data_IF_201103877288
#
_entry.id   IF_201103877288
#
_cell.length_a   1.000
_cell.length_b   1.000
_cell.length_c   1.000
_cell.angle_alpha   90.00
_cell.angle_beta   90.00
_cell.angle_gamma   90.00
#
_symmetry.space_group_name_H-M   'P 1'
#
loop_
_entity.id
_entity.type
_entity.pdbx_description
1 polymer ?
#
# COMPACT_ATOMS: atom_id res chain seq x y z
N UNK A 1 -44.63 -21.12 -25.23
CA UNK A 1 -43.73 -21.85 -26.35
C UNK A 1 -42.57 -21.77 -25.71
N UNK A 2 -41.76 -22.48 -25.20
CA UNK A 2 -40.75 -22.14 -24.63
C UNK A 2 -39.34 -22.40 -25.69
N UNK A 3 -38.70 -21.90 -26.19
CA UNK A 3 -37.43 -22.11 -27.16
C UNK A 3 -36.17 -22.16 -26.34
N UNK A 4 -35.66 -23.41 -26.31
CA UNK A 4 -34.25 -23.50 -26.05
C UNK A 4 -33.28 -23.20 -26.69
N UNK A 5 -32.53 -22.56 -26.24
CA UNK A 5 -31.22 -22.28 -27.63
C UNK A 5 -29.89 -23.27 -27.03
N UNK A 6 -29.44 -24.01 -27.21
CA UNK A 6 -28.50 -25.31 -27.20
C UNK A 6 -27.22 -24.51 -27.77
N UNK A 7 -26.39 -23.72 -27.06
CA UNK A 7 -25.09 -23.26 -27.59
C UNK A 7 -23.31 -24.27 -27.42
N UNK A 8 -23.36 -24.71 -28.72
CA UNK A 8 -22.27 -25.92 -28.99
C UNK A 8 -21.14 -25.35 -28.47
N UNK A 9 -20.14 -25.77 -27.67
CA UNK A 9 -18.86 -25.63 -27.44
C UNK A 9 -17.68 -26.22 -27.65
N UNK A 10 -17.41 -25.52 -29.29
CA UNK A 10 -16.13 -26.37 -30.08
C UNK A 10 -15.08 -26.16 -29.19
N UNK A 11 -14.19 -27.53 -28.63
CA UNK A 11 -12.82 -27.45 -28.18
C UNK A 11 -12.06 -28.04 -29.90
N UNK A 12 -10.98 -26.70 -29.45
CA UNK A 12 -10.12 -26.61 -30.37
C UNK A 12 -9.20 -26.71 -30.06
N UNK A 13 -8.44 -28.03 -29.77
CA UNK A 13 -6.77 -28.50 -29.30
C UNK A 13 -5.88 -28.16 -30.53
N UNK A 14 -5.08 -26.92 -30.36
CA UNK A 14 -3.92 -27.04 -31.13
C UNK A 14 -2.53 -26.87 -30.30
N UNK A 15 -1.70 -28.57 -30.99
CA UNK A 15 -1.09 -28.66 -30.32
C UNK A 15 0.72 -27.72 -31.01
N UNK A 16 0.88 -26.92 -30.68
CA UNK A 16 2.14 -26.81 -31.02
C UNK A 16 3.55 -26.92 -30.31
N UNK A 17 3.97 -28.14 -30.67
CA UNK A 17 5.40 -28.23 -30.64
C UNK A 17 6.65 -27.77 -31.34
N UNK A 18 7.12 -26.84 -31.22
CA UNK A 18 8.43 -25.80 -31.84
C UNK A 18 9.34 -25.68 -30.90
N UNK A 19 10.27 -26.60 -30.64
CA UNK A 19 11.53 -26.46 -29.89
C UNK A 19 11.92 -25.23 -30.91
N UNK A 20 13.05 -24.20 -29.91
CA UNK A 20 14.16 -23.81 -30.16
C UNK A 20 14.53 -23.01 -28.77
N UNK A 21 15.76 -23.26 -28.64
CA UNK A 21 16.09 -23.15 -26.99
C UNK A 21 16.27 -21.12 -26.87
N UNK A 22 15.44 -20.96 -26.00
CA UNK A 22 15.62 -19.60 -25.50
C UNK A 22 16.51 -20.04 -24.08
N UNK A 23 17.26 -18.75 -23.92
CA UNK A 23 18.11 -18.57 -23.19
C UNK A 23 17.62 -17.70 -22.36
N UNK A 24 17.01 -18.79 -20.86
CA UNK A 24 16.43 -18.17 -19.80
C UNK A 24 17.25 -17.00 -19.19
N UNK A 25 16.86 -16.10 -19.82
CA UNK A 25 17.77 -14.70 -19.30
C UNK A 25 16.70 -14.33 -18.17
N UNK A 26 16.65 -14.57 -16.64
CA UNK A 26 16.22 -14.35 -15.84
C UNK A 26 15.00 -13.19 -15.87
N UNK A 27 13.99 -12.97 -15.34
CA UNK A 27 13.46 -11.26 -15.68
C UNK A 27 13.99 -10.70 -14.19
N UNK A 28 13.89 -9.53 -15.01
CA UNK A 28 14.47 -8.75 -14.07
C UNK A 28 13.65 -8.94 -12.84
N UNK A 29 14.17 -9.18 -11.51
CA UNK A 29 13.45 -9.53 -10.07
C UNK A 29 13.41 -8.35 -9.83
N UNK A 30 11.75 -7.74 -9.79
CA UNK A 30 11.36 -6.58 -9.25
C UNK A 30 12.48 -6.28 -7.58
N UNK A 31 13.25 -5.44 -7.49
CA UNK A 31 13.86 -5.08 -6.43
C UNK A 31 13.00 -5.40 -4.96
N UNK A 32 12.91 -6.42 -4.21
CA UNK A 32 12.61 -6.34 -3.22
C UNK A 32 12.15 -5.59 -2.17
N UNK A 33 11.27 -4.28 -1.60
CA UNK A 33 10.90 -3.57 -1.66
C UNK A 33 11.51 -3.42 0.13
N UNK A 34 12.31 -3.20 0.93
CA UNK A 34 12.64 -3.15 2.60
C UNK A 34 12.09 -2.00 3.03
N UNK A 35 12.08 -2.27 4.40
CA UNK A 35 11.51 -1.92 5.73
C UNK A 35 12.64 -0.08 5.63
N UNK A 36 14.14 -0.48 5.40
CA UNK A 36 14.87 0.48 5.30
C UNK A 36 14.97 1.63 4.11
N UNK A 37 14.45 1.35 3.13
CA UNK A 37 13.69 1.90 2.17
C UNK A 37 13.18 3.41 2.79
N UNK A 38 12.62 3.09 3.39
CA UNK A 38 11.13 4.48 4.39
C UNK A 38 12.38 5.11 5.29
N UNK A 39 13.33 4.65 5.63
CA UNK A 39 13.94 5.05 7.12
C UNK A 39 14.56 6.72 6.82
N UNK A 40 15.01 6.81 5.83
CA UNK A 40 15.82 7.87 5.14
C UNK A 40 15.26 8.99 4.16
N UNK A 41 13.67 8.63 4.18
CA UNK A 41 12.98 9.42 3.51
C UNK A 41 12.89 10.87 4.11
N UNK A 42 12.09 12.08 3.64
CA UNK A 42 11.69 13.43 3.87
C UNK A 42 10.23 12.66 3.91
N UNK A 43 9.37 12.49 4.87
CA UNK A 43 8.33 12.39 4.55
C UNK A 43 7.68 13.75 4.17
N UNK A 44 7.69 14.49 5.04
CA UNK A 44 6.94 15.76 4.09
C UNK A 44 7.62 16.30 2.77
N UNK A 45 8.36 16.01 2.18
CA UNK A 45 8.44 16.55 0.80
C UNK A 45 8.17 15.36 0.00
N UNK A 46 8.68 13.78 0.06
CA UNK A 46 8.15 12.99 -0.92
C UNK A 46 6.47 12.42 -0.59
N UNK A 47 5.50 13.26 -0.08
CA UNK A 47 4.40 12.88 0.16
C UNK A 47 3.12 13.66 0.19
N UNK A 48 4.34 14.89 -0.12
CA UNK A 48 3.67 16.18 -0.92
C UNK A 48 3.25 16.28 -2.17
N UNK A 49 1.92 16.34 -2.52
CA UNK A 49 1.68 16.49 -4.15
C UNK A 49 1.95 17.53 -4.54
N UNK A 50 2.84 17.65 -5.59
CA UNK A 50 3.52 18.64 -6.31
C UNK A 50 3.91 18.83 -7.79
N UNK A 51 4.19 19.84 -8.14
CA UNK A 51 5.00 19.72 -9.33
C UNK A 51 5.62 18.35 -10.13
N UNK A 52 6.64 18.23 -9.09
CA UNK A 52 7.31 17.25 -8.91
C UNK A 52 7.03 16.02 -8.32
N UNK A 53 6.23 15.50 -7.89
CA UNK A 53 5.22 14.30 -7.38
C UNK A 53 3.83 14.84 -7.93
N UNK A 54 3.28 13.77 -8.73
CA UNK A 54 2.04 13.61 -9.19
C UNK A 54 1.58 12.79 -8.15
N UNK A 55 -0.13 12.53 -8.11
CA UNK A 55 -0.93 12.01 -7.04
C UNK A 55 -0.63 10.11 -6.88
N UNK A 56 -0.49 10.17 -8.31
CA UNK A 56 0.37 8.47 -8.79
C UNK A 56 1.19 8.14 -8.23
N UNK A 57 2.49 9.02 -7.77
CA UNK A 57 3.38 8.58 -7.21
C UNK A 57 3.44 8.61 -5.85
N UNK A 58 2.83 9.90 -5.17
CA UNK A 58 2.44 9.54 -3.82
C UNK A 58 1.78 8.61 -3.50
N UNK A 59 0.83 7.95 -4.04
CA UNK A 59 0.21 6.73 -4.11
C UNK A 59 0.65 5.08 -3.96
N UNK A 60 1.43 5.54 -4.91
CA UNK A 60 2.38 4.53 -5.19
C UNK A 60 3.46 4.36 -4.04
N UNK A 61 4.07 5.29 -3.16
CA UNK A 61 4.70 5.51 -2.39
C UNK A 61 4.07 4.61 -1.02
N UNK A 62 3.28 4.77 -0.84
CA UNK A 62 1.76 4.40 0.25
C UNK A 62 1.58 3.08 -0.36
N UNK A 63 1.10 2.55 -1.50
CA UNK A 63 1.46 1.08 -1.70
C UNK A 63 2.60 0.27 -1.51
N UNK A 64 3.77 0.87 -1.61
CA UNK A 64 5.05 0.06 -1.52
C UNK A 64 5.23 0.28 -0.38
N UNK A 65 4.77 1.16 0.70
CA UNK A 65 5.57 0.93 2.38
C UNK A 65 4.42 0.12 3.35
N UNK A 66 3.10 0.77 2.86
CA UNK A 66 2.11 -0.01 3.64
C UNK A 66 1.83 -1.43 4.13
N UNK A 67 2.23 -2.12 3.21
CA UNK A 67 1.86 -3.70 2.99
C UNK A 67 3.54 -4.05 4.16
N UNK A 68 4.55 -3.11 4.03
CA UNK A 68 5.11 -3.68 5.14
C UNK A 68 5.07 -3.25 5.80
N UNK A 69 4.38 -2.24 6.84
CA UNK A 69 4.23 -1.60 7.85
C UNK A 69 3.29 -2.85 8.52
N UNK A 70 2.46 -3.24 7.80
CA UNK A 70 0.96 -4.53 7.96
C UNK A 70 1.67 -5.22 8.73
N UNK A 71 2.49 -6.02 7.46
CA UNK A 71 3.52 -7.33 8.15
C UNK A 71 4.53 -7.47 9.23
N UNK A 72 4.98 -6.02 9.81
CA UNK A 72 5.60 -5.68 10.82
C UNK A 72 4.18 -5.28 11.82
N UNK A 73 3.00 -5.29 11.84
CA UNK A 73 1.73 -5.12 12.81
C UNK A 73 2.36 -3.53 13.20
N UNK A 74 3.07 -2.78 12.57
CA UNK A 74 2.87 -1.18 12.98
C UNK A 74 2.23 -0.54 11.64
N UNK A 75 1.22 -0.62 11.49
CA UNK A 75 0.57 -0.25 10.90
C UNK A 75 -0.46 1.19 11.59
N UNK A 76 -0.61 1.73 10.62
CA UNK A 76 -1.66 3.06 11.45
C UNK A 76 -2.26 2.85 11.32
N UNK A 77 -3.75 3.53 12.38
CA UNK A 77 -5.04 3.77 12.17
C UNK A 77 -5.64 5.17 12.81
N UNK A 78 -6.20 5.69 12.23
CA UNK A 78 -6.88 7.12 12.31
C UNK A 78 -8.56 6.71 12.70
N UNK A 79 -9.00 6.65 13.66
CA UNK A 79 -10.18 6.98 13.82
C UNK A 79 -11.29 5.37 13.96
N UNK A 80 -10.05 4.55 13.82
CA UNK A 80 -10.55 3.20 13.65
C UNK A 80 -10.35 3.03 12.00
N UNK A 81 -9.95 3.19 11.45
CA UNK A 81 -10.03 3.05 10.05
C UNK A 81 -8.31 3.03 9.56
N UNK A 82 -7.83 1.56 9.29
CA UNK A 82 -6.40 1.12 8.71
C UNK A 82 -6.15 2.58 7.28
N UNK A 83 -4.45 2.23 7.45
CA UNK A 83 -4.01 3.09 6.25
C UNK A 83 -4.33 1.96 5.23
N UNK A 84 -4.27 0.52 5.03
CA UNK A 84 -4.59 0.25 3.76
C UNK A 84 -6.35 0.44 3.24
N UNK A 85 -6.98 0.69 4.68
CA UNK A 85 -8.51 0.94 3.70
C UNK A 85 -8.33 2.38 3.11
N UNK A 86 -7.68 3.29 3.82
CA UNK A 86 -7.40 4.54 3.30
C UNK A 86 -7.08 4.31 2.15
N UNK A 87 -6.13 3.49 1.69
CA UNK A 87 -5.72 3.26 0.26
C UNK A 87 -6.72 2.55 -0.31
N UNK A 88 -7.28 1.71 -0.18
CA UNK A 88 -8.50 0.99 -0.85
C UNK A 88 -9.73 1.93 -1.35
N UNK A 89 -9.59 2.65 -0.44
CA UNK A 89 -10.89 3.86 -0.69
C UNK A 89 -10.70 5.07 -1.70
N UNK A 90 -8.97 5.60 -1.66
CA UNK A 90 -8.58 6.15 -2.78
C UNK A 90 -8.58 5.90 -3.56
N UNK A 91 -8.29 4.70 -3.99
CA UNK A 91 -8.30 3.68 -5.23
C UNK A 91 -9.36 3.60 -6.24
N UNK A 92 -10.27 2.94 -5.09
CA UNK A 92 -11.78 3.11 -5.38
C UNK A 92 -12.38 4.25 -6.13
N UNK A 93 -12.25 5.41 -5.01
CA UNK A 93 -12.69 7.06 -5.74
C UNK A 93 -11.53 7.44 -7.06
N UNK A 94 -10.45 7.21 -6.99
CA UNK A 94 -9.95 7.31 -8.04
C UNK A 94 -10.74 6.85 -9.52
N UNK A 95 -10.88 5.58 -9.26
CA UNK A 95 -11.28 4.42 -10.42
C UNK A 95 -12.27 5.04 -10.68
N UNK A 96 -12.91 5.34 -10.22
CA UNK A 96 -14.66 5.96 -10.47
C UNK A 96 -14.58 7.82 -11.07
N UNK A 97 -13.14 8.23 -10.83
CA UNK A 97 -13.00 9.56 -11.48
C UNK A 97 -13.73 10.22 -9.89
N UNK A 98 -13.97 10.03 -9.13
CA UNK A 98 -14.46 10.75 -8.10
C UNK A 98 -13.07 11.84 -7.21
N UNK A 99 -13.47 12.81 -6.69
CA UNK A 99 -12.54 13.68 -6.05
C UNK A 99 -12.23 13.69 -4.69
N UNK A 100 -13.55 12.90 -3.88
CA UNK A 100 -13.39 12.48 -2.71
C UNK A 100 -13.72 10.76 -2.26
N UNK A 101 -12.94 10.89 -1.11
CA UNK A 101 -12.70 9.68 -0.37
C UNK A 101 -13.79 9.62 1.10
N UNK A 102 -14.83 8.70 0.87
CA UNK A 102 -15.47 8.45 2.01
C UNK A 102 -14.73 7.92 3.05
N UNK A 103 -14.55 8.39 4.45
CA UNK A 103 -14.22 7.70 5.47
C UNK A 103 -14.96 6.74 5.94
N UNK A 104 -14.35 5.27 6.26
CA UNK A 104 -14.45 5.14 7.25
C UNK A 104 -14.76 4.57 8.74
N UNK A 105 -15.66 3.65 9.50
CA UNK A 105 -15.63 3.58 10.87
C UNK A 105 -14.28 2.50 11.34
N UNK A 106 -14.24 2.10 12.69
CA UNK A 106 -13.51 0.96 13.13
C UNK A 106 -14.33 -0.58 12.68
N UNK A 107 -15.65 0.19 12.43
CA UNK A 107 -16.12 -1.68 11.39
C UNK A 107 -16.40 -1.94 10.39
N UNK A 108 -15.68 -0.49 9.71
CA UNK A 108 -15.60 -0.54 8.44
C UNK A 108 -16.50 0.17 7.28
N UNK A 109 -17.65 0.12 7.95
CA UNK A 109 -18.53 1.11 7.36
C UNK A 109 -18.43 2.58 7.17
N UNK A 110 -18.98 3.25 5.99
CA UNK A 110 -18.88 4.30 5.52
C UNK A 110 -19.37 5.61 6.33
N UNK A 111 -18.67 6.48 6.63
CA UNK A 111 -19.24 7.03 7.14
C UNK A 111 -19.51 8.67 6.35
N UNK A 112 -20.03 9.64 7.47
CA UNK A 112 -20.39 11.03 6.18
C UNK A 112 -19.00 11.90 6.73
N UNK A 113 -18.20 11.35 7.01
CA UNK A 113 -16.88 12.24 6.50
C UNK A 113 -16.22 11.99 5.40
N UNK A 114 -15.71 12.97 4.47
CA UNK A 114 -15.40 13.10 3.29
C UNK A 114 -13.86 13.68 3.63
N UNK A 115 -13.06 13.52 2.74
CA UNK A 115 -11.93 13.90 2.14
C UNK A 115 -11.20 13.97 0.93
N UNK A 116 -10.89 15.10 0.23
CA UNK A 116 -10.29 15.12 -1.13
C UNK A 116 -9.30 14.04 -1.20
N UNK A 117 -9.49 13.33 -2.06
CA UNK A 117 -8.44 12.28 -3.02
C UNK A 117 -7.15 13.02 -2.78
N UNK A 118 -6.81 14.01 -2.85
CA UNK A 118 -5.31 14.43 -2.82
C UNK A 118 -4.96 14.50 -1.10
N UNK A 119 -5.68 14.42 -0.27
CA UNK A 119 -5.55 14.44 1.14
C UNK A 119 -5.40 13.16 1.57
N UNK A 120 -6.49 12.24 1.18
CA UNK A 120 -6.13 10.79 1.26
C UNK A 120 -5.01 10.02 0.93
N UNK A 121 -4.64 10.48 -0.38
CA UNK A 121 -3.18 10.12 -0.93
C UNK A 121 -2.04 10.78 -0.19
N UNK A 122 -1.75 11.80 0.24
CA UNK A 122 -0.84 12.08 1.00
C UNK A 122 -0.83 11.34 2.46
N UNK A 123 -1.90 11.49 3.26
CA UNK A 123 -2.57 10.98 4.53
C UNK A 123 -1.72 9.45 3.74
N UNK A 124 -2.23 8.59 3.37
CA UNK A 124 -2.13 7.59 3.28
C UNK A 124 -0.17 7.02 3.24
N UNK A 125 0.36 7.94 2.43
CA UNK A 125 1.86 8.07 2.20
C UNK A 125 2.76 8.55 3.53
N UNK A 126 2.35 9.47 3.96
CA UNK A 126 2.65 9.92 5.21
C UNK A 126 2.28 8.51 6.16
N UNK A 127 1.74 7.96 6.67
CA UNK A 127 1.00 7.27 7.24
C UNK A 127 2.29 5.86 7.57
N UNK A 128 2.15 5.45 6.00
CA UNK A 128 2.93 4.45 5.68
C UNK A 128 4.41 4.60 5.64
N UNK A 129 4.87 5.55 5.64
CA UNK A 129 6.42 5.94 5.66
C UNK A 129 6.73 5.70 7.12
N UNK A 130 5.79 6.68 8.22
CA UNK A 130 6.20 7.35 9.45
C UNK A 130 5.93 5.96 10.09
N UNK A 131 5.28 4.93 9.70
CA UNK A 131 4.90 3.83 10.59
C UNK A 131 6.14 3.14 10.81
N UNK A 132 7.28 2.31 9.85
CA UNK A 132 8.58 2.37 9.78
C UNK A 132 9.49 2.86 10.05
N UNK A 133 9.34 4.50 9.91
CA UNK A 133 10.52 5.17 10.70
C UNK A 133 10.30 4.84 11.95
N UNK A 134 8.97 4.84 12.75
CA UNK A 134 8.76 5.50 13.97
C UNK A 134 9.13 3.95 14.75
N UNK A 135 9.14 2.47 14.10
CA UNK A 135 9.60 1.74 14.48
C UNK A 135 11.21 1.29 14.54
N UNK A 136 11.93 1.76 13.87
CA UNK A 136 13.06 2.05 13.21
C UNK A 136 13.54 2.91 14.72
N UNK A 137 13.25 3.47 14.72
CA UNK A 137 13.26 4.73 15.81
C UNK A 137 13.41 4.09 17.45
N UNK A 138 12.05 3.68 17.44
CA UNK A 138 11.67 3.01 18.59
C UNK A 138 12.90 1.76 19.14
N UNK A 139 13.05 1.00 17.82
CA UNK A 139 14.12 -0.14 18.18
C UNK A 139 15.56 0.53 18.27
N UNK A 140 15.77 1.62 18.02
CA UNK A 140 17.20 1.91 18.71
C UNK A 140 16.95 2.57 20.04
N UNK A 141 16.39 3.02 19.88
CA UNK A 141 15.96 3.87 20.92
C UNK A 141 15.97 3.14 22.29
N UNK A 142 15.13 2.51 22.40
CA UNK A 142 14.13 1.42 23.94
C UNK A 142 15.85 0.75 24.13
N UNK A 143 17.23 0.65 23.44
CA UNK A 143 18.12 -0.19 24.05
C UNK A 143 18.59 1.04 25.16
N UNK A 144 18.63 2.28 24.86
CA UNK A 144 18.99 3.78 25.89
C UNK A 144 18.02 3.61 26.89
N UNK A 145 16.77 3.20 26.80
CA UNK A 145 15.95 3.46 27.89
C UNK A 145 16.16 2.59 29.09
N UNK A 146 17.27 1.30 28.64
CA UNK A 146 17.26 0.17 29.84
C UNK A 146 18.65 0.83 30.54
N UNK A 147 17.89 0.98 32.14
CA UNK A 147 18.38 1.48 33.03
C UNK A 147 20.22 0.97 32.67
N UNK A 148 20.92 2.25 32.62
CA UNK A 148 22.62 1.93 33.07
C UNK A 148 22.33 1.05 34.85
N UNK A 149 23.12 0.47 34.67
CA UNK A 149 23.72 -0.46 35.60
C UNK A 149 23.45 -0.25 37.19
N UNK A 150 22.59 0.86 37.29
CA UNK A 150 22.22 1.17 38.91
C UNK A 150 20.74 0.67 39.37
N UNK A 151 20.20 0.20 38.78
CA UNK A 151 19.14 -0.81 39.25
C UNK A 151 19.38 -2.45 38.98
N UNK A 152 18.98 -2.91 40.72
CA UNK A 152 19.14 -4.73 40.57
C UNK A 152 17.81 -4.31 40.74
N UNK A 153 17.23 -5.39 40.10
CA UNK A 153 15.49 -5.81 40.61
C UNK A 153 16.18 -6.94 41.26
#
# INVERSE_FOLDING_TARGET
MKKIVTLAVASGLALFLSGCGATNAPAPQAAETKASDAYGLDVSKVCEISATNSLQDVLGLAKKFNPIAVKNQVEFMRFGMPTSAYIAETEKALAAGGKEVVLLDAKGEPTKNKVTVEYATERACKFSITALQSQHEASAEWKLAVPGDGYTY
#
